data_IF_340190589342
#
_entry.id   IF_340190589342
#
_cell.length_a   1.000
_cell.length_b   1.000
_cell.length_c   1.000
_cell.angle_alpha   90.00
_cell.angle_beta   90.00
_cell.angle_gamma   90.00
#
_symmetry.space_group_name_H-M   'P 1'
#
loop_
_entity.id
_entity.type
_entity.pdbx_description
1 polymer ?
#
# COMPACT_ATOMS: atom_id res chain seq x y z
N UNK A 1 43.58 -27.75 -11.29
CA UNK A 1 42.09 -28.09 -10.83
C UNK A 1 41.97 -27.15 -9.62
N UNK A 2 42.42 -26.43 -9.21
CA UNK A 2 42.03 -25.57 -8.34
C UNK A 2 41.55 -24.41 -8.51
N UNK A 3 41.93 -23.26 -9.90
CA UNK A 3 41.58 -22.59 -10.38
C UNK A 3 40.43 -22.38 -11.09
N UNK A 4 39.72 -23.46 -11.25
CA UNK A 4 38.60 -23.56 -12.24
C UNK A 4 37.19 -23.59 -11.37
N UNK A 5 37.76 -23.78 -9.93
CA UNK A 5 36.63 -23.63 -8.98
C UNK A 5 36.16 -22.18 -8.27
N UNK A 6 37.51 -21.57 -8.52
CA UNK A 6 37.42 -19.98 -8.22
C UNK A 6 36.55 -19.19 -8.93
N UNK A 7 36.00 -19.45 -10.16
CA UNK A 7 35.77 -18.60 -11.27
C UNK A 7 34.45 -18.95 -11.59
N UNK A 8 33.62 -20.23 -10.93
CA UNK A 8 32.15 -20.36 -10.77
C UNK A 8 31.32 -19.98 -9.33
N UNK A 9 32.48 -19.68 -8.09
CA UNK A 9 31.96 -19.27 -7.19
C UNK A 9 31.71 -17.26 -7.13
N UNK A 10 32.49 -16.83 -8.19
CA UNK A 10 32.26 -15.26 -8.73
C UNK A 10 31.37 -14.81 -9.70
N UNK A 11 30.86 -16.04 -10.03
CA UNK A 11 29.95 -15.62 -11.34
C UNK A 11 28.43 -15.85 -10.10
N UNK A 12 28.18 -17.07 -9.37
CA UNK A 12 26.69 -16.24 -8.76
C UNK A 12 26.54 -15.15 -7.71
N UNK A 13 27.62 -14.78 -7.52
CA UNK A 13 27.47 -13.60 -6.21
C UNK A 13 27.15 -12.35 -6.80
N UNK A 14 27.79 -12.56 -8.75
CA UNK A 14 27.16 -10.76 -9.61
C UNK A 14 25.52 -11.24 -9.93
N UNK A 15 24.83 -12.49 -10.21
CA UNK A 15 23.88 -12.30 -10.19
C UNK A 15 22.69 -11.63 -9.22
N UNK A 16 23.19 -12.14 -7.57
CA UNK A 16 21.96 -11.59 -6.72
C UNK A 16 22.42 -10.10 -6.83
N UNK A 17 23.68 -9.48 -7.49
CA UNK A 17 23.55 -8.11 -7.27
C UNK A 17 22.91 -7.44 -8.23
N UNK A 18 22.75 -8.09 -9.32
CA UNK A 18 21.96 -7.35 -10.17
C UNK A 18 20.17 -7.42 -10.11
N UNK A 19 20.06 -8.17 -9.65
CA UNK A 19 18.56 -8.58 -9.28
C UNK A 19 17.70 -7.17 -8.30
N UNK A 20 18.90 -7.30 -7.24
CA UNK A 20 18.53 -6.46 -6.45
C UNK A 20 18.62 -4.61 -6.96
N UNK A 21 19.44 -4.54 -8.01
CA UNK A 21 19.68 -3.36 -8.85
C UNK A 21 18.55 -3.14 -9.75
N UNK A 22 18.23 -4.13 -10.05
CA UNK A 22 16.64 -3.83 -11.51
C UNK A 22 15.75 -3.93 -10.14
N UNK A 23 15.38 -4.90 -8.89
CA UNK A 23 14.29 -4.46 -8.05
C UNK A 23 14.41 -3.10 -7.62
N UNK A 24 15.33 -1.97 -7.34
CA UNK A 24 15.59 -0.65 -6.63
C UNK A 24 15.33 -0.14 -7.51
N UNK A 25 15.62 -0.32 -9.10
CA UNK A 25 14.86 0.68 -9.51
C UNK A 25 13.61 0.80 -10.23
N UNK A 26 12.86 -0.44 -10.26
CA UNK A 26 11.48 -0.52 -10.67
C UNK A 26 10.81 0.17 -9.63
N UNK A 27 11.20 -0.42 -8.25
CA UNK A 27 10.44 0.59 -7.44
C UNK A 27 10.85 2.05 -7.37
N UNK A 28 11.69 2.89 -7.59
CA UNK A 28 12.17 4.08 -7.73
C UNK A 28 11.42 4.84 -8.68
N UNK A 29 10.68 4.01 -9.79
CA UNK A 29 10.08 4.60 -10.72
C UNK A 29 8.97 4.47 -10.70
N UNK A 30 8.19 3.25 -9.81
CA UNK A 30 6.96 3.62 -9.12
C UNK A 30 6.95 4.96 -8.58
N UNK A 31 7.86 5.35 -7.13
CA UNK A 31 7.69 6.06 -6.43
C UNK A 31 7.90 7.61 -7.33
N UNK A 32 8.72 7.82 -8.51
CA UNK A 32 8.47 9.28 -8.74
C UNK A 32 7.28 9.42 -9.90
N UNK A 33 6.63 7.97 -10.29
CA UNK A 33 5.32 8.07 -11.30
C UNK A 33 4.45 8.80 -9.90
N UNK A 34 4.30 8.10 -8.90
CA UNK A 34 3.12 8.31 -7.53
C UNK A 34 3.51 10.00 -7.77
N UNK A 35 4.81 10.35 -6.77
CA UNK A 35 5.33 11.77 -7.10
C UNK A 35 4.89 12.64 -7.90
N UNK A 36 4.45 12.40 -9.43
CA UNK A 36 4.10 13.34 -10.44
C UNK A 36 2.82 13.69 -10.27
N UNK A 37 1.79 13.01 -9.42
CA UNK A 37 0.46 13.50 -9.81
C UNK A 37 0.14 14.23 -8.96
N UNK A 38 -1.13 15.18 -9.33
CA UNK A 38 -1.64 16.35 -8.58
C UNK A 38 -2.20 15.48 -7.41
N UNK A 39 -3.05 14.55 -7.56
CA UNK A 39 -3.53 13.87 -6.21
C UNK A 39 -3.94 12.07 -7.08
N UNK A 40 -4.48 11.23 -6.18
CA UNK A 40 -4.55 10.16 -6.42
C UNK A 40 -5.68 9.76 -5.89
N UNK A 41 -6.55 8.57 -6.71
CA UNK A 41 -7.63 8.10 -6.29
C UNK A 41 -7.99 6.86 -6.43
N UNK A 42 -7.69 5.83 -5.81
CA UNK A 42 -8.23 4.34 -5.90
C UNK A 42 -9.17 3.91 -5.17
N UNK A 43 -9.47 2.64 -5.81
CA UNK A 43 -10.59 1.88 -5.23
C UNK A 43 -9.79 0.38 -4.84
N UNK A 44 -9.72 -0.20 -3.90
CA UNK A 44 -8.98 -1.47 -3.80
C UNK A 44 -10.48 -2.41 -3.10
N UNK A 45 -9.42 -3.92 -3.02
CA UNK A 45 -10.40 -5.06 -2.16
C UNK A 45 -9.33 -5.22 -1.36
N UNK A 46 -9.62 -5.31 -0.22
CA UNK A 46 -8.74 -5.85 1.31
C UNK A 46 -9.32 -7.19 1.07
N UNK A 47 -8.37 -8.03 1.08
CA UNK A 47 -8.64 -9.56 1.65
C UNK A 47 -7.84 -9.94 2.35
N UNK A 48 -8.41 -10.83 3.29
CA UNK A 48 -7.97 -11.60 4.61
C UNK A 48 -8.04 -12.53 4.52
N UNK A 49 -6.97 -13.67 4.41
CA UNK A 49 -6.82 -15.13 4.83
C UNK A 49 -6.26 -15.58 5.94
N UNK A 50 -6.53 -16.82 6.76
CA UNK A 50 -5.96 -17.69 7.31
C UNK A 50 -6.15 -19.06 7.49
N UNK A 51 -5.52 -20.05 6.50
CA UNK A 51 -6.29 -21.49 6.09
C UNK A 51 -5.99 -22.06 7.52
N UNK A 52 -5.68 -22.31 8.52
CA UNK A 52 -5.33 -22.34 9.21
C UNK A 52 -6.78 -22.37 10.96
N UNK A 53 -7.01 -21.25 10.76
CA UNK A 53 -7.76 -20.77 11.45
C UNK A 53 -9.28 -20.60 10.46
N UNK A 54 -9.65 -20.77 9.35
CA UNK A 54 -10.56 -21.00 8.46
C UNK A 54 -11.61 -19.44 8.33
N UNK A 55 -10.52 -18.47 8.22
CA UNK A 55 -10.25 -17.01 7.58
C UNK A 55 -10.07 -16.98 6.24
N UNK A 56 -11.39 -16.18 5.89
CA UNK A 56 -11.49 -15.84 4.60
C UNK A 56 -12.37 -14.37 4.37
N UNK A 57 -11.94 -13.20 3.98
CA UNK A 57 -12.90 -11.84 4.50
C UNK A 57 -12.68 -11.35 3.40
N UNK A 58 -13.34 -10.51 2.39
CA UNK A 58 -12.74 -9.63 1.89
C UNK A 58 -13.62 -8.76 1.94
N UNK A 59 -12.99 -7.42 2.00
CA UNK A 59 -14.01 -5.96 1.73
C UNK A 59 -13.43 -4.93 0.87
N UNK A 60 -14.09 -3.68 0.38
CA UNK A 60 -13.99 -2.89 -0.18
C UNK A 60 -13.07 -1.95 0.33
N UNK A 61 -13.08 -0.82 -0.40
CA UNK A 61 -12.25 0.28 0.25
C UNK A 61 -12.33 1.40 -0.84
N UNK A 62 -11.96 2.46 -0.61
CA UNK A 62 -11.24 3.40 -1.34
C UNK A 62 -10.23 4.81 -0.44
N UNK A 63 -9.59 5.12 -1.41
CA UNK A 63 -8.42 6.38 -0.67
C UNK A 63 -8.02 7.35 -1.91
N UNK A 64 -8.26 8.36 -1.46
CA UNK A 64 -7.91 10.30 -2.34
C UNK A 64 -7.34 10.87 -1.46
N UNK A 65 -6.21 11.13 -2.38
CA UNK A 65 -5.41 12.05 -1.48
C UNK A 65 -4.92 13.46 -2.81
N UNK A 66 -4.69 14.42 -1.95
CA UNK A 66 -4.51 15.83 -2.62
C UNK A 66 -3.72 16.62 -1.49
N UNK A 67 -2.30 16.89 -2.17
CA UNK A 67 -1.25 17.51 -1.21
C UNK A 67 -1.12 16.69 0.06
N UNK A 68 -1.56 17.47 1.27
CA UNK A 68 -1.43 16.85 2.74
C UNK A 68 -2.82 16.16 3.55
N UNK A 69 -4.09 16.80 2.22
CA UNK A 69 -5.21 16.54 2.53
C UNK A 69 -5.35 14.68 1.71
N UNK A 70 -6.43 14.07 2.50
CA UNK A 70 -6.56 12.85 2.37
C UNK A 70 -8.09 12.06 3.10
N UNK A 71 -8.57 11.41 2.44
CA UNK A 71 -9.72 10.89 3.05
C UNK A 71 -9.65 9.15 2.52
N UNK A 72 -9.77 8.33 3.31
CA UNK A 72 -10.04 6.58 3.59
C UNK A 72 -11.28 6.00 3.74
N UNK A 73 -12.00 5.17 3.04
CA UNK A 73 -13.11 4.75 3.87
C UNK A 73 -12.44 3.18 3.56
N UNK A 74 -13.03 2.14 4.95
CA UNK A 74 -13.01 0.58 4.77
C UNK A 74 -13.81 0.34 5.75
N UNK A 75 -14.64 -0.67 5.61
CA UNK A 75 -15.34 -1.34 6.52
C UNK A 75 -16.30 -0.32 7.42
N UNK A 76 -17.33 0.79 6.63
CA UNK A 76 -18.06 1.57 6.74
C UNK A 76 -17.34 2.50 7.85
N UNK A 77 -15.83 2.90 8.14
CA UNK A 77 -15.63 3.56 8.92
C UNK A 77 -15.01 4.45 7.89
N UNK A 78 -14.92 6.14 7.54
CA UNK A 78 -14.72 6.86 6.64
C UNK A 78 -13.48 7.55 7.74
N UNK A 79 -12.44 8.19 7.21
CA UNK A 79 -11.13 8.70 8.13
C UNK A 79 -11.20 10.20 6.78
N UNK A 80 -11.17 11.20 7.28
CA UNK A 80 -10.82 12.40 6.82
C UNK A 80 -9.36 13.08 6.94
N UNK A 81 -8.38 13.64 6.70
CA UNK A 81 -7.70 14.42 7.27
C UNK A 81 -7.25 15.67 6.78
N UNK A 82 -7.83 16.93 7.24
CA UNK A 82 -8.21 18.10 6.42
C UNK A 82 -6.70 19.15 6.19
N UNK A 83 -5.45 18.70 6.56
CA UNK A 83 -4.10 19.43 6.85
C UNK A 83 -4.06 19.77 8.11
N UNK A 84 -4.81 20.02 9.15
CA UNK A 84 -4.86 19.49 10.65
C UNK A 84 -5.10 19.05 11.14
N UNK A 85 -6.46 18.18 11.30
CA UNK A 85 -7.11 17.04 11.94
C UNK A 85 -7.67 16.25 11.55
N UNK A 86 -7.71 15.00 12.01
CA UNK A 86 -7.77 13.70 11.79
C UNK A 86 -9.60 13.53 12.57
N UNK A 87 -10.34 13.30 11.19
CA UNK A 87 -12.00 13.12 11.63
C UNK A 87 -12.13 11.22 11.46
N UNK A 88 -12.12 10.59 12.47
CA UNK A 88 -12.87 8.99 11.84
C UNK A 88 -14.08 9.29 12.40
N UNK A 89 -14.97 8.73 11.56
CA UNK A 89 -16.31 8.98 11.51
C UNK A 89 -16.60 7.40 11.35
N UNK A 90 -17.93 6.87 12.66
CA UNK A 90 -18.22 5.38 12.51
C UNK A 90 -19.86 5.42 12.43
N UNK A 91 -20.53 5.67 11.39
CA UNK A 91 -21.55 5.50 11.26
C UNK A 91 -22.41 4.55 12.36
N UNK A 92 -21.74 3.41 12.81
CA UNK A 92 -22.54 2.24 13.28
C UNK A 92 -22.77 2.64 14.33
N UNK A 93 -21.70 3.16 15.07
CA UNK A 93 -21.38 3.87 16.46
C UNK A 93 -21.85 4.92 16.81
N UNK A 94 -22.51 5.70 15.54
CA UNK A 94 -22.88 7.31 15.79
C UNK A 94 -21.89 7.96 16.44
N UNK A 95 -20.52 7.85 16.06
CA UNK A 95 -19.44 8.20 16.66
C UNK A 95 -18.76 9.21 15.54
N UNK A 96 -18.12 10.50 15.78
CA UNK A 96 -16.88 10.99 15.18
C UNK A 96 -15.81 11.38 16.21
N UNK A 97 -14.77 11.21 16.46
CA UNK A 97 -13.45 10.63 16.64
C UNK A 97 -12.48 12.06 15.96
N UNK A 98 -12.30 13.23 16.89
CA UNK A 98 -11.37 14.02 16.58
C UNK A 98 -10.20 14.24 16.97
N UNK A 99 -9.08 14.13 16.54
CA UNK A 99 -7.24 14.03 17.08
C UNK A 99 -6.52 14.96 15.93
N UNK A 100 -5.74 15.74 16.99
CA UNK A 100 -4.49 16.51 16.00
C UNK A 100 -3.77 14.67 15.26
N UNK A 101 -3.80 15.16 14.06
CA UNK A 101 -2.80 13.84 13.68
C UNK A 101 -0.82 14.30 14.04
N UNK A 102 -0.38 13.31 14.26
CA UNK A 102 0.73 13.45 15.07
C UNK A 102 1.95 12.85 13.92
N UNK A 103 2.28 13.40 13.03
CA UNK A 103 3.40 13.20 11.95
C UNK A 103 4.44 11.89 12.62
N UNK A 104 5.15 12.11 13.74
CA UNK A 104 5.60 11.09 14.32
C UNK A 104 5.13 9.59 14.71
N UNK A 105 3.64 10.10 14.88
CA UNK A 105 2.85 8.61 14.86
C UNK A 105 2.94 7.18 14.07
N UNK A 106 3.68 6.24 14.31
CA UNK A 106 4.23 5.41 13.61
C UNK A 106 2.90 4.64 13.20
N UNK A 107 1.68 4.41 14.38
CA UNK A 107 0.69 3.73 14.26
C UNK A 107 -0.36 4.24 13.21
N UNK A 108 -0.65 5.49 13.22
CA UNK A 108 -1.70 6.23 11.85
C UNK A 108 -1.12 5.54 10.67
N UNK A 109 -2.19 5.52 9.89
CA UNK A 109 -2.09 5.06 8.11
C UNK A 109 -2.43 6.74 7.69
N UNK A 110 -1.43 6.71 6.79
CA UNK A 110 -1.17 7.70 6.15
C UNK A 110 -1.14 7.45 4.71
N UNK A 111 -1.27 8.37 3.72
CA UNK A 111 -0.72 8.46 2.64
C UNK A 111 0.17 7.98 2.29
N UNK A 112 1.41 8.82 2.69
CA UNK A 112 2.70 8.54 2.29
C UNK A 112 3.33 6.83 2.89
N UNK A 113 2.62 6.59 4.34
CA UNK A 113 2.54 4.81 4.50
C UNK A 113 2.16 4.10 3.31
N UNK A 114 1.24 4.52 3.18
CA UNK A 114 -0.02 3.42 2.15
C UNK A 114 0.84 3.56 0.89
N UNK A 115 1.44 4.86 0.29
CA UNK A 115 2.11 4.81 -0.83
C UNK A 115 3.27 4.37 -1.21
N UNK A 116 3.95 4.86 -0.27
CA UNK A 116 5.39 4.65 -0.50
C UNK A 116 6.61 3.41 0.91
N UNK A 117 5.30 3.04 1.54
CA UNK A 117 5.90 1.92 2.38
C UNK A 117 7.15 1.13 1.90
N UNK A 118 7.32 0.31 0.51
CA UNK A 118 8.42 -0.20 0.28
C UNK A 118 9.94 0.76 0.32
N UNK A 119 9.73 1.87 0.05
CA UNK A 119 10.70 2.78 -0.17
C UNK A 119 11.91 2.43 1.33
N UNK A 120 11.69 2.28 2.17
CA UNK A 120 12.54 1.72 3.99
C UNK A 120 12.02 0.67 4.48
N UNK A 121 13.23 0.04 5.38
CA UNK A 121 12.59 -0.85 6.32
C UNK A 121 12.67 -2.19 5.70
N UNK A 122 13.19 -2.57 4.03
CA UNK A 122 13.32 -4.09 3.42
C UNK A 122 14.13 -3.57 2.89
N UNK A 123 14.57 -5.04 2.83
CA UNK A 123 15.64 -5.88 1.33
C UNK A 123 14.54 -6.40 0.15
N UNK A 124 14.96 -5.99 -0.93
CA UNK A 124 14.28 -6.12 -2.16
C UNK A 124 14.82 -6.99 -3.19
N UNK A 125 14.20 -8.12 -3.61
CA UNK A 125 14.67 -8.69 -4.57
C UNK A 125 13.39 -9.21 -5.53
N UNK A 126 13.78 -8.78 -7.10
CA UNK A 126 13.41 -9.62 -8.26
C UNK A 126 12.38 -10.82 -7.76
N UNK A 127 11.13 -11.15 -7.94
CA UNK A 127 10.58 -12.39 -8.05
C UNK A 127 9.76 -12.52 -9.30
N UNK A 128 8.48 -13.31 -9.24
CA UNK A 128 8.02 -13.60 -11.09
C UNK A 128 7.50 -12.63 -11.51
N UNK A 129 7.06 -12.75 -13.04
CA UNK A 129 6.75 -11.59 -13.40
C UNK A 129 5.31 -12.30 -14.40
N UNK A 130 3.95 -12.11 -13.92
CA UNK A 130 3.14 -13.07 -14.64
C UNK A 130 2.14 -12.34 -14.91
N UNK A 131 1.52 -12.78 -15.91
CA UNK A 131 0.43 -12.17 -16.90
C UNK A 131 -1.03 -12.22 -17.01
N UNK A 132 -1.64 -11.14 -16.68
CA UNK A 132 -2.82 -11.38 -15.86
C UNK A 132 -4.14 -10.86 -16.81
N UNK A 133 -5.17 -11.50 -16.91
CA UNK A 133 -6.18 -10.84 -17.35
C UNK A 133 -5.77 -11.57 -19.05
N UNK A 134 -7.24 -11.24 -19.81
CA UNK A 134 -7.52 -12.27 -21.02
C UNK A 134 -7.25 -11.02 -22.16
N UNK A 135 -6.65 -12.00 -23.71
CA UNK A 135 -6.99 -10.87 -24.90
C UNK A 135 -5.78 -9.42 -24.91
N UNK A 136 -6.95 -8.78 -25.43
CA UNK A 136 -5.81 -7.51 -25.02
C UNK A 136 -6.16 -6.82 -23.91
N UNK A 137 -6.68 -6.80 -22.74
CA UNK A 137 -6.58 -6.70 -21.61
C UNK A 137 -5.49 -7.33 -21.04
N UNK A 138 -4.59 -8.13 -21.58
CA UNK A 138 -3.32 -8.55 -20.89
C UNK A 138 -2.65 -7.33 -20.52
N UNK A 139 -2.08 -7.87 -18.69
CA UNK A 139 -1.30 -6.92 -18.23
C UNK A 139 -0.12 -8.00 -17.49
N UNK A 140 1.18 -7.43 -17.67
CA UNK A 140 2.12 -7.75 -17.29
C UNK A 140 2.43 -7.06 -15.71
N UNK A 141 2.79 -7.88 -14.96
CA UNK A 141 3.19 -7.82 -13.70
C UNK A 141 3.99 -8.25 -12.99
N UNK A 142 5.05 -7.89 -13.00
CA UNK A 142 6.49 -8.14 -12.57
C UNK A 142 6.28 -7.62 -10.49
N UNK A 143 6.87 -8.55 -9.91
CA UNK A 143 6.35 -8.71 -8.30
C UNK A 143 7.98 -8.71 -8.05
N UNK A 144 8.34 -7.75 -6.78
CA UNK A 144 9.10 -7.29 -6.45
C UNK A 144 8.89 -8.18 -4.33
N UNK A 145 9.71 -8.89 -4.37
CA UNK A 145 9.34 -9.42 -3.49
C UNK A 145 10.41 -8.48 -2.17
N UNK A 146 9.51 -7.84 -0.93
CA UNK A 146 10.16 -7.40 0.15
C UNK A 146 10.27 -8.13 1.61
N UNK A 147 11.86 -8.37 1.66
CA UNK A 147 12.02 -9.05 3.43
C UNK A 147 12.05 -7.56 4.32
N UNK A 148 11.33 -8.02 5.14
CA UNK A 148 11.40 -6.84 6.57
C UNK A 148 13.18 -6.71 7.01
N UNK A 149 13.53 -5.64 7.42
CA UNK A 149 14.99 -5.81 7.97
C UNK A 149 15.14 -6.06 9.17
N UNK A 150 13.72 -5.36 9.91
CA UNK A 150 13.85 -6.09 11.27
C UNK A 150 13.29 -7.37 11.67
N UNK A 151 14.24 -8.32 12.14
CA UNK A 151 14.10 -9.91 12.32
C UNK A 151 12.58 -9.77 13.32
N UNK A 152 12.10 -8.95 14.10
CA UNK A 152 11.02 -8.77 14.70
C UNK A 152 9.80 -8.81 14.22
N UNK A 153 9.71 -8.13 12.95
CA UNK A 153 8.78 -7.72 12.47
C UNK A 153 8.20 -9.14 11.95
N UNK A 154 6.37 -8.74 12.23
CA UNK A 154 5.41 -9.96 12.42
C UNK A 154 5.19 -10.78 11.32
N UNK A 155 5.70 -9.73 9.91
CA UNK A 155 5.58 -9.86 8.43
C UNK A 155 6.89 -11.02 8.21
N UNK A 156 6.42 -11.48 7.31
CA UNK A 156 7.78 -12.64 6.86
C UNK A 156 7.88 -12.36 5.62
N UNK A 157 7.64 -11.84 4.64
CA UNK A 157 8.01 -10.98 3.11
C UNK A 157 6.47 -10.09 2.52
N UNK A 158 6.42 -9.41 2.01
CA UNK A 158 5.28 -8.57 0.97
C UNK A 158 5.99 -9.13 -0.44
N UNK A 159 5.09 -9.37 -1.58
CA UNK A 159 4.94 -9.12 -2.40
C UNK A 159 4.28 -8.38 -2.98
N UNK A 160 5.06 -7.38 -3.62
CA UNK A 160 4.54 -5.83 -4.35
C UNK A 160 4.73 -6.32 -5.72
N UNK A 161 3.35 -6.39 -6.23
CA UNK A 161 3.15 -6.71 -7.88
C UNK A 161 2.91 -5.20 -8.51
N UNK A 162 4.00 -4.99 -9.45
CA UNK A 162 3.65 -3.81 -10.16
C UNK A 162 3.13 -3.98 -12.06
N UNK A 163 2.30 -3.16 -12.43
CA UNK A 163 2.05 -2.97 -13.44
C UNK A 163 2.85 -2.03 -14.61
N UNK A 164 3.96 -3.06 -15.20
CA UNK A 164 5.25 -2.76 -15.74
C UNK A 164 4.77 -1.69 -17.23
N UNK A 165 3.97 -1.50 -17.17
CA UNK A 165 3.61 -0.80 -18.58
C UNK A 165 3.11 0.60 -18.22
N UNK A 166 2.85 0.97 -16.72
CA UNK A 166 2.35 2.21 -16.29
C UNK A 166 3.19 2.31 -15.36
N UNK A 167 4.01 1.68 -14.67
CA UNK A 167 4.94 1.38 -13.40
C UNK A 167 3.85 2.28 -11.89
N UNK A 168 2.76 1.58 -11.92
CA UNK A 168 1.74 1.59 -11.32
C UNK A 168 1.77 -0.26 -10.31
N UNK A 169 1.42 0.58 -8.56
CA UNK A 169 1.28 -0.44 -8.13
C UNK A 169 0.16 -1.22 -8.16
N UNK A 170 -0.47 -2.61 -8.83
CA UNK A 170 -0.97 -3.68 -8.93
C UNK A 170 -1.54 -4.37 -7.68
N UNK A 171 -0.97 -5.01 -6.78
CA UNK A 171 -1.16 -5.66 -5.65
C UNK A 171 -0.19 -5.64 -4.73
N UNK A 172 -0.57 -5.69 -3.34
CA UNK A 172 0.41 -5.96 -2.62
C UNK A 172 0.03 -7.45 -0.99
N UNK A 173 0.20 -8.42 -1.30
CA UNK A 173 0.69 -9.42 -0.62
C UNK A 173 1.51 -9.23 0.46
N UNK A 174 0.76 -9.42 1.44
CA UNK A 174 1.75 -9.59 2.35
C UNK A 174 1.51 -10.88 3.33
N UNK A 175 2.49 -11.79 3.84
CA UNK A 175 2.36 -13.04 4.30
C UNK A 175 2.87 -12.44 5.54
N UNK A 176 2.19 -13.13 6.80
CA UNK A 176 2.57 -13.54 7.94
C UNK A 176 3.19 -13.79 8.70
N UNK A 177 4.04 -13.76 10.05
CA UNK A 177 4.66 -15.30 10.29
C UNK A 177 3.85 -16.49 10.67
N UNK A 178 2.55 -16.00 11.16
CA UNK A 178 1.64 -16.81 11.65
C UNK A 178 0.72 -17.33 9.89
N UNK A 179 1.20 -17.46 8.76
CA UNK A 179 0.83 -17.69 7.44
C UNK A 179 -0.64 -16.85 7.22
N UNK A 180 -1.07 -15.88 8.04
CA UNK A 180 -2.33 -15.20 7.44
C UNK A 180 -1.46 -14.15 6.54
N UNK A 181 -2.43 -14.16 5.38
CA UNK A 181 -2.13 -13.85 3.74
C UNK A 181 -3.07 -12.55 4.25
N UNK A 182 -2.27 -11.07 3.68
CA UNK A 182 -3.55 -9.79 3.45
C UNK A 182 -3.04 -9.71 2.30
N UNK A 183 -4.02 -9.43 1.51
CA UNK A 183 -3.91 -9.26 -0.03
C UNK A 183 -4.55 -7.66 0.01
N UNK A 184 -4.40 -7.02 -0.92
CA UNK A 184 -4.68 -5.52 -1.23
C UNK A 184 -4.68 -5.25 -2.86
N UNK A 185 -5.29 -5.65 -3.61
CA UNK A 185 -5.75 -5.28 -4.95
C UNK A 185 -6.27 -4.10 -5.48
N UNK A 186 -5.52 -3.58 -6.00
CA UNK A 186 -5.94 -2.16 -6.62
C UNK A 186 -6.74 -2.57 -8.21
N UNK A 187 -8.22 -1.72 -7.54
CA UNK A 187 -9.49 -2.26 -8.66
C UNK A 187 -9.09 -1.38 -9.59
N UNK A 188 -9.69 0.11 -9.84
CA UNK A 188 -8.79 0.74 -9.94
C UNK A 188 -8.17 2.56 -9.34
N UNK A 189 -6.81 3.05 -10.33
CA UNK A 189 -6.14 3.44 -9.83
C UNK A 189 -6.44 5.12 -11.09
N UNK A 190 -6.46 6.11 -10.68
CA UNK A 190 -7.00 7.20 -11.10
C UNK A 190 -5.97 8.37 -10.37
N UNK A 191 -5.77 9.48 -11.71
CA UNK A 191 -5.10 10.18 -10.91
C UNK A 191 -5.02 11.32 -11.60
N UNK A 192 -4.94 13.06 -11.20
CA UNK A 192 -5.07 14.85 -11.31
C UNK A 192 -7.00 14.31 -12.17
N UNK A 193 -7.28 13.82 -11.09
CA UNK A 193 -8.90 14.11 -11.60
C UNK A 193 -9.65 15.49 -11.11
N UNK A 194 -10.47 16.14 -11.80
CA UNK A 194 -11.13 17.36 -10.52
C UNK A 194 -11.79 16.85 -9.66
N UNK A 195 -11.37 17.12 -8.50
CA UNK A 195 -11.95 16.86 -6.90
C UNK A 195 -12.40 17.65 -6.19
N UNK A 196 -13.87 17.37 -6.11
CA UNK A 196 -14.76 18.46 -5.26
C UNK A 196 -14.02 19.07 -4.07
N UNK A 197 -14.58 20.41 -4.00
CA UNK A 197 -13.53 21.11 -2.77
C UNK A 197 -13.95 20.90 -1.71
N UNK A 198 -15.65 19.99 -1.37
CA UNK A 198 -15.34 19.60 -0.08
C UNK A 198 -15.36 18.18 0.15
N UNK A 199 -14.13 17.59 -0.20
CA UNK A 199 -14.17 15.97 -0.59
C UNK A 199 -13.41 15.97 0.79
N UNK A 200 -12.16 16.96 1.26
CA UNK A 200 -11.68 16.72 2.42
C UNK A 200 -12.31 17.63 3.79
N UNK A 201 -13.21 18.12 3.82
CA UNK A 201 -13.92 18.48 4.64
C UNK A 201 -15.03 17.82 5.73
N UNK A 202 -14.76 18.31 7.05
CA UNK A 202 -15.42 17.59 7.98
C UNK A 202 -17.05 18.45 7.91
N UNK A 203 -17.90 17.87 7.59
CA UNK A 203 -19.58 18.30 7.68
C UNK A 203 -19.77 17.83 9.03
N UNK A 204 -19.65 19.00 9.69
CA UNK A 204 -20.26 19.14 11.14
C UNK A 204 -21.56 19.30 11.42
N UNK A 205 -22.62 19.40 10.37
CA UNK A 205 -23.76 19.83 10.36
C UNK A 205 -24.54 18.36 10.24
N UNK A 206 -23.94 17.69 8.88
CA UNK A 206 -24.30 16.15 8.97
C UNK A 206 -24.35 15.32 9.94
N UNK A 207 -23.14 15.30 10.78
CA UNK A 207 -22.92 14.59 12.13
C UNK A 207 -23.30 14.94 13.41
N UNK A 208 -23.99 15.94 13.45
CA UNK A 208 -24.43 17.33 14.56
C UNK A 208 -25.38 16.20 15.30
N UNK A 209 -25.25 15.09 15.11
CA UNK A 209 -26.49 13.93 16.18
C UNK A 209 -25.52 12.80 16.75
N UNK A 210 -24.17 12.47 16.07
CA UNK A 210 -23.19 12.08 16.49
C UNK A 210 -22.62 11.94 17.49
N UNK A 211 -22.06 11.08 18.37
CA UNK A 211 -20.88 11.60 19.55
C UNK A 211 -19.85 11.78 19.14
N UNK A 212 -19.14 13.42 19.77
CA UNK A 212 -18.08 14.25 19.30
C UNK A 212 -16.84 13.74 20.39
N UNK A 213 -16.25 12.96 20.01
CA UNK A 213 -15.28 12.39 20.89
C UNK A 213 -13.33 13.27 20.31
N UNK A 214 -13.30 14.20 21.28
CA UNK A 214 -12.76 14.80 20.88
C UNK A 214 -11.01 14.53 21.55
N UNK A 215 -9.90 14.11 21.25
CA UNK A 215 -8.81 13.49 21.71
C UNK A 215 -7.78 14.51 20.89
N UNK A 216 -7.36 15.60 22.42
CA UNK A 216 -5.91 16.32 22.21
C UNK A 216 -4.70 15.97 22.84
#
# INVERSE_FOLDING_TARGET
MKKLLLLIFGFCALGYSQENLDAELLLNKVSDNIKSYENIYINYAYTLKNLEEDISQTNNGSFVTENDNWRFEMLGVTRIFDGEKLYSISPDDEEVTISSQDPEDETTITPNKMLYFYEDGYYFEMDESRLIGNGQFRKKIQYVKLVPKDSEAEIKYILLGIDTEFNQIYEVIETGKNDTVTTISIVDFEFNLPLDANLFVFDKERYKDYYMNILD
#
